data_IF_060239813425
#
_entry.id   IF_060239813425
#
_cell.length_a   1.000
_cell.length_b   1.000
_cell.length_c   1.000
_cell.angle_alpha   90.00
_cell.angle_beta   90.00
_cell.angle_gamma   90.00
#
_symmetry.space_group_name_H-M   'P 1'
#
loop_
_entity.id
_entity.type
_entity.pdbx_description
1 polymer ?
#
# COMPACT_ATOMS: atom_id res chain seq x y z
N UNK A 1 45.30 -15.00 -37.27
CA UNK A 1 45.97 -15.48 -38.22
C UNK A 1 45.44 -16.10 -38.71
N UNK A 2 45.27 -16.28 -40.51
CA UNK A 2 44.09 -17.18 -40.83
C UNK A 2 45.41 -18.31 -41.40
N UNK A 3 44.57 -19.80 -41.25
CA UNK A 3 45.00 -20.83 -41.67
C UNK A 3 44.45 -21.18 -42.83
N UNK A 4 45.57 -21.43 -43.86
CA UNK A 4 44.86 -22.41 -45.31
C UNK A 4 44.99 -23.77 -44.94
N UNK A 5 44.09 -24.45 -45.24
CA UNK A 5 43.86 -26.17 -45.40
C UNK A 5 44.93 -26.61 -46.67
N UNK A 6 45.36 -27.49 -46.66
CA UNK A 6 46.59 -27.63 -48.21
C UNK A 6 45.69 -27.99 -49.06
N UNK A 7 44.37 -27.65 -49.19
CA UNK A 7 43.17 -27.46 -50.58
C UNK A 7 43.32 -25.78 -50.89
N UNK A 8 44.12 -24.95 -50.19
CA UNK A 8 43.71 -23.66 -49.94
C UNK A 8 42.43 -22.90 -49.85
N UNK A 9 41.66 -23.97 -49.21
CA UNK A 9 40.28 -23.63 -49.03
C UNK A 9 40.83 -22.57 -47.10
N UNK A 10 39.93 -21.64 -47.43
CA UNK A 10 40.08 -20.73 -45.77
C UNK A 10 39.02 -21.68 -44.97
N UNK A 11 39.52 -22.45 -43.68
CA UNK A 11 38.78 -23.44 -42.98
C UNK A 11 38.78 -22.26 -41.94
N UNK A 12 37.45 -22.05 -42.03
CA UNK A 12 36.70 -20.70 -40.62
C UNK A 12 36.14 -21.89 -40.06
N UNK A 13 36.61 -22.66 -38.92
CA UNK A 13 36.46 -23.21 -37.98
C UNK A 13 36.75 -22.67 -37.20
N UNK A 14 36.19 -21.94 -36.60
CA UNK A 14 35.61 -20.70 -35.14
C UNK A 14 35.30 -22.23 -34.57
N UNK A 15 35.62 -22.80 -33.82
CA UNK A 15 34.89 -23.75 -32.81
C UNK A 15 33.90 -23.18 -32.58
N UNK A 16 32.55 -23.06 -32.10
CA UNK A 16 30.80 -22.90 -31.15
C UNK A 16 31.55 -23.02 -30.27
N UNK A 17 31.61 -21.58 -29.64
CA UNK A 17 32.16 -21.44 -28.09
C UNK A 17 31.10 -23.02 -27.33
N UNK A 18 31.71 -23.79 -26.32
CA UNK A 18 31.02 -24.55 -25.85
C UNK A 18 29.86 -23.54 -24.92
N UNK A 19 29.23 -24.75 -24.57
CA UNK A 19 27.93 -24.52 -23.97
C UNK A 19 28.36 -23.88 -22.38
N UNK A 20 27.51 -23.22 -22.09
CA UNK A 20 27.59 -22.62 -20.71
C UNK A 20 27.87 -21.16 -20.40
N UNK A 21 27.95 -21.01 -19.08
CA UNK A 21 28.45 -19.33 -18.75
C UNK A 21 29.94 -19.01 -19.03
N UNK A 22 30.24 -17.58 -19.67
CA UNK A 22 31.57 -17.68 -19.79
C UNK A 22 31.69 -16.33 -19.44
N UNK A 23 32.89 -15.57 -18.87
CA UNK A 23 33.22 -15.03 -18.14
C UNK A 23 34.16 -13.82 -19.45
N UNK A 24 33.28 -12.66 -19.71
CA UNK A 24 34.50 -11.50 -20.40
C UNK A 24 34.63 -10.54 -19.96
N UNK A 25 35.11 -10.13 -20.73
CA UNK A 25 36.01 -8.31 -20.26
C UNK A 25 34.80 -7.27 -19.58
N UNK A 26 33.42 -7.75 -19.75
CA UNK A 26 32.54 -6.35 -19.11
C UNK A 26 31.56 -7.40 -18.27
N UNK A 27 31.49 -9.09 -17.75
CA UNK A 27 30.45 -9.19 -17.75
C UNK A 27 30.72 -10.98 -17.62
N UNK A 28 29.37 -11.50 -17.45
CA UNK A 28 29.06 -12.94 -17.84
C UNK A 28 27.87 -12.97 -19.07
N UNK A 29 28.05 -13.89 -19.20
CA UNK A 29 27.52 -14.07 -20.86
C UNK A 29 26.99 -16.01 -20.73
N UNK A 30 25.91 -16.23 -21.51
CA UNK A 30 25.16 -17.28 -21.76
C UNK A 30 25.50 -18.12 -23.23
N UNK A 31 26.10 -19.50 -23.76
CA UNK A 31 25.85 -19.70 -24.69
C UNK A 31 25.55 -21.25 -24.67
N UNK A 32 24.47 -21.54 -25.52
CA UNK A 32 23.41 -22.94 -25.60
C UNK A 32 23.64 -23.18 -27.20
N UNK A 33 23.78 -24.10 -27.30
CA UNK A 33 24.21 -24.65 -28.66
C UNK A 33 25.15 -24.28 -29.16
N UNK A 34 25.98 -23.70 -28.68
CA UNK A 34 26.98 -22.54 -29.35
C UNK A 34 26.52 -21.23 -29.96
N UNK A 35 25.81 -20.28 -29.14
CA UNK A 35 25.22 -18.75 -29.41
C UNK A 35 25.33 -18.74 -28.11
N UNK A 36 25.20 -17.42 -28.12
CA UNK A 36 24.93 -16.48 -26.69
C UNK A 36 23.44 -16.09 -27.37
N UNK A 37 22.74 -16.50 -25.84
CA UNK A 37 21.46 -16.17 -25.32
C UNK A 37 21.31 -14.80 -25.41
N UNK A 38 20.68 -13.94 -25.52
CA UNK A 38 20.02 -12.64 -25.48
C UNK A 38 18.27 -12.42 -24.98
N UNK A 39 18.01 -11.16 -24.29
CA UNK A 39 16.67 -11.07 -23.68
C UNK A 39 16.04 -12.26 -23.29
N UNK A 40 16.72 -13.04 -22.73
CA UNK A 40 16.03 -14.34 -22.09
C UNK A 40 16.12 -14.61 -20.57
N UNK A 41 15.27 -14.83 -19.49
CA UNK A 41 15.20 -15.74 -18.48
C UNK A 41 16.15 -16.86 -18.55
N UNK A 42 17.11 -17.42 -17.79
CA UNK A 42 17.51 -18.52 -17.93
C UNK A 42 17.51 -18.98 -16.35
N UNK A 43 16.67 -20.02 -16.71
CA UNK A 43 16.45 -20.72 -15.10
C UNK A 43 17.31 -21.76 -15.02
N UNK A 44 18.00 -21.75 -13.89
CA UNK A 44 18.83 -23.31 -13.41
C UNK A 44 18.32 -23.90 -11.96
N UNK A 45 17.60 -24.76 -11.48
CA UNK A 45 17.48 -25.08 -10.52
C UNK A 45 16.32 -24.01 -10.33
N UNK A 46 16.88 -22.95 -8.59
CA UNK A 46 16.04 -22.53 -7.96
C UNK A 46 16.20 -21.36 -7.85
N UNK A 47 17.80 -20.80 -9.35
CA UNK A 47 17.78 -19.51 -9.88
C UNK A 47 17.76 -19.27 -10.88
N UNK A 48 17.44 -18.13 -11.51
CA UNK A 48 16.99 -17.42 -12.65
C UNK A 48 17.80 -16.02 -12.77
N UNK A 49 18.21 -15.96 -13.97
CA UNK A 49 19.14 -14.94 -14.16
C UNK A 49 18.22 -14.29 -15.40
N UNK A 50 18.90 -12.80 -16.19
CA UNK A 50 18.04 -12.13 -17.26
C UNK A 50 19.35 -12.01 -18.24
N UNK A 51 19.28 -12.57 -19.07
CA UNK A 51 20.50 -11.86 -20.19
C UNK A 51 20.01 -10.84 -20.96
N UNK A 52 20.35 -9.93 -21.67
CA UNK A 52 19.47 -8.76 -21.62
C UNK A 52 19.87 -8.65 -23.28
N UNK A 53 19.73 -7.45 -23.90
CA UNK A 53 19.59 -7.33 -25.35
C UNK A 53 21.25 -7.15 -26.42
N UNK A 54 22.44 -8.12 -25.24
CA UNK A 54 23.54 -7.93 -25.80
C UNK A 54 23.73 -8.64 -25.36
N UNK A 55 23.37 -10.06 -24.32
CA UNK A 55 23.49 -11.47 -23.96
C UNK A 55 24.35 -11.28 -22.48
N UNK A 56 24.28 -9.42 -22.19
CA UNK A 56 25.13 -9.72 -21.06
C UNK A 56 24.35 -10.09 -19.26
N UNK A 57 24.74 -10.91 -18.89
CA UNK A 57 23.81 -10.86 -17.50
C UNK A 57 23.50 -9.80 -16.75
N UNK A 58 22.28 -9.29 -16.16
CA UNK A 58 22.06 -8.47 -15.39
C UNK A 58 22.20 -9.09 -14.06
N UNK A 59 23.22 -7.61 -13.51
CA UNK A 59 23.33 -7.84 -12.14
C UNK A 59 23.21 -6.65 -11.47
N UNK A 60 23.19 -6.52 -10.12
CA UNK A 60 23.07 -5.31 -9.03
C UNK A 60 21.99 -4.47 -9.69
N UNK A 61 21.22 -4.24 -10.36
CA UNK A 61 19.99 -3.42 -11.00
C UNK A 61 18.64 -3.90 -11.13
N UNK A 62 17.75 -2.99 -11.00
CA UNK A 62 16.55 -3.29 -11.36
C UNK A 62 16.77 -2.96 -13.40
N UNK A 63 15.42 -3.44 -13.90
CA UNK A 63 15.47 -3.56 -15.40
C UNK A 63 13.61 -3.84 -15.92
N UNK A 64 13.35 -3.15 -16.46
CA UNK A 64 12.48 -2.90 -17.40
C UNK A 64 12.42 -4.48 -18.17
N UNK A 65 11.24 -5.47 -18.24
CA UNK A 65 11.42 -6.34 -19.04
C UNK A 65 9.89 -6.56 -19.31
N UNK A 66 9.63 -6.86 -20.49
CA UNK A 66 8.16 -7.15 -21.10
C UNK A 66 7.08 -6.41 -20.23
N UNK A 67 6.70 -4.67 -20.08
CA UNK A 67 5.98 -4.24 -19.08
C UNK A 67 6.49 -4.58 -17.80
N UNK A 68 7.19 -5.38 -17.22
CA UNK A 68 7.00 -5.54 -15.96
C UNK A 68 8.39 -5.14 -15.46
N UNK A 69 8.82 -4.56 -13.93
CA UNK A 69 9.94 -4.52 -13.23
C UNK A 69 10.43 -5.92 -12.45
N UNK A 70 11.70 -6.30 -12.87
CA UNK A 70 12.67 -7.01 -11.85
C UNK A 70 13.36 -6.52 -11.50
N UNK A 71 13.89 -7.31 -10.50
CA UNK A 71 15.56 -6.47 -10.03
C UNK A 71 16.40 -7.76 -9.98
N UNK A 72 17.73 -7.72 -10.12
CA UNK A 72 19.04 -8.96 -10.18
C UNK A 72 19.85 -8.50 -9.06
N UNK A 73 20.68 -9.49 -8.22
CA UNK A 73 21.31 -9.39 -6.73
C UNK A 73 22.81 -8.74 -7.87
N UNK A 74 23.72 -8.76 -6.98
CA UNK A 74 25.07 -8.29 -7.07
C UNK A 74 25.93 -10.04 -7.95
N UNK A 75 24.45 -11.09 -7.62
CA UNK A 75 25.16 -12.31 -8.34
C UNK A 75 24.13 -12.49 -9.45
N UNK A 76 23.64 -11.54 -10.17
CA UNK A 76 22.56 -11.71 -11.02
C UNK A 76 21.36 -12.53 -10.75
N UNK A 77 21.50 -13.06 -9.51
CA UNK A 77 19.74 -13.79 -9.09
C UNK A 77 18.59 -12.82 -9.08
N UNK A 78 18.08 -13.18 -9.75
CA UNK A 78 16.47 -12.85 -9.48
C UNK A 78 16.11 -12.54 -8.50
N UNK A 79 15.55 -11.22 -7.50
CA UNK A 79 14.61 -10.86 -6.37
C UNK A 79 13.75 -11.76 -6.27
N UNK A 80 13.17 -11.91 -5.40
CA UNK A 80 11.63 -12.58 -5.18
C UNK A 80 11.11 -12.40 -3.68
N UNK A 81 10.32 -11.99 -3.49
CA UNK A 81 9.84 -11.58 -2.01
C UNK A 81 9.82 -9.79 -1.66
N UNK A 82 10.25 -9.80 -0.43
CA UNK A 82 10.94 -8.77 -0.05
C UNK A 82 12.08 -8.14 -0.21
N UNK A 83 12.02 -6.80 -0.85
CA UNK A 83 13.69 -6.58 -0.90
C UNK A 83 14.11 -5.02 -0.38
N UNK A 84 14.78 -5.18 0.94
CA UNK A 84 15.42 -3.76 1.62
C UNK A 84 16.04 -3.08 0.74
N UNK A 85 16.50 -1.93 0.38
CA UNK A 85 16.89 -1.23 0.24
C UNK A 85 17.98 -0.39 1.08
N UNK A 86 19.49 0.26 0.73
CA UNK A 86 20.26 0.68 1.23
C UNK A 86 20.00 2.00 1.69
N UNK A 87 18.57 2.77 1.08
CA UNK A 87 18.40 3.84 2.24
C UNK A 87 16.88 3.55 3.00
N UNK A 88 17.03 2.64 3.21
CA UNK A 88 15.85 2.05 3.63
C UNK A 88 14.53 1.81 3.07
N UNK A 89 14.41 1.80 1.65
CA UNK A 89 13.29 1.92 1.41
C UNK A 89 12.96 0.22 0.92
N UNK A 90 11.71 0.11 0.79
CA UNK A 90 11.37 -1.71 0.50
C UNK A 90 10.46 -1.69 -0.65
N UNK A 91 10.90 -2.78 -0.94
CA UNK A 91 10.24 -3.15 -2.78
C UNK A 91 9.75 -4.89 -2.64
N UNK A 92 8.95 -5.08 -3.09
CA UNK A 92 8.18 -6.52 -3.10
C UNK A 92 8.44 -6.79 -4.71
N UNK A 93 8.69 -8.05 -4.60
CA UNK A 93 8.67 -9.11 -6.05
C UNK A 93 7.68 -10.17 -5.96
N UNK A 94 7.04 -10.65 -6.82
CA UNK A 94 6.16 -11.43 -6.57
C UNK A 94 7.41 -12.79 -6.95
N UNK A 95 6.76 -14.09 -6.34
CA UNK A 95 7.12 -15.48 -6.98
C UNK A 95 7.95 -15.89 -8.23
N UNK A 96 7.14 -14.72 -9.05
CA UNK A 96 7.76 -14.86 -10.26
C UNK A 96 8.46 -13.92 -10.88
N UNK A 97 9.41 -12.90 -9.49
CA UNK A 97 10.48 -11.49 -9.49
C UNK A 97 9.48 -10.79 -10.28
N UNK A 98 8.42 -10.29 -10.44
CA UNK A 98 7.54 -9.37 -10.92
C UNK A 98 7.89 -8.24 -9.97
N UNK A 99 7.60 -7.14 -10.12
CA UNK A 99 7.45 -5.99 -9.06
C UNK A 99 6.11 -6.30 -8.98
N UNK A 100 5.53 -6.03 -7.18
CA UNK A 100 4.01 -5.63 -7.30
C UNK A 100 4.15 -4.41 -7.89
N UNK A 101 2.72 -4.29 -7.39
CA UNK A 101 2.07 -2.71 -7.86
C UNK A 101 0.47 -2.93 -7.92
N UNK A 102 0.08 -1.40 -7.21
CA UNK A 102 -1.60 -1.14 -6.48
C UNK A 102 -1.98 -1.86 -5.30
N UNK A 103 -2.53 -2.14 -4.81
CA UNK A 103 -2.85 -2.92 -3.80
C UNK A 103 -2.84 -4.26 -3.91
N UNK A 104 -1.62 -4.62 -2.92
CA UNK A 104 -1.46 -6.12 -3.71
C UNK A 104 -1.18 -6.77 -1.90
N UNK A 105 -1.59 -8.02 -1.50
CA UNK A 105 -1.97 -8.68 -0.54
C UNK A 105 -0.90 -9.66 -0.22
N UNK A 106 0.36 -9.85 0.96
CA UNK A 106 1.02 -10.40 0.92
C UNK A 106 0.76 -11.10 2.54
N UNK A 107 0.62 -12.17 2.31
CA UNK A 107 0.04 -12.94 3.81
C UNK A 107 -1.15 -12.90 3.87
N UNK A 108 -1.57 -12.70 4.93
CA UNK A 108 -2.75 -11.47 5.53
C UNK A 108 -2.69 -10.35 5.56
N UNK A 109 -1.87 -9.29 5.03
CA UNK A 109 -1.29 -8.07 5.40
C UNK A 109 -1.58 -7.22 3.48
N UNK A 110 -2.46 -6.24 3.75
CA UNK A 110 -2.88 -5.43 2.48
C UNK A 110 -1.48 -3.93 2.22
N UNK A 111 -1.03 -3.98 1.53
CA UNK A 111 0.76 -2.51 1.28
C UNK A 111 -0.58 -2.08 -0.35
N UNK A 112 0.24 -1.06 -0.16
CA UNK A 112 0.11 -0.78 -1.50
C UNK A 112 2.10 -0.31 -2.43
N UNK A 113 1.99 -0.80 -3.63
CA UNK A 113 3.06 -0.94 -4.18
C UNK A 113 3.01 0.36 -4.87
N UNK A 114 4.22 0.70 -5.85
CA UNK A 114 4.30 1.81 -6.90
C UNK A 114 4.30 1.01 -8.18
N UNK A 115 4.02 1.09 -9.33
CA UNK A 115 4.14 0.22 -10.20
C UNK A 115 5.88 -0.73 -10.41
N UNK A 116 7.19 0.15 -9.61
CA UNK A 116 8.33 -0.61 -9.60
C UNK A 116 8.41 -1.22 -8.55
N UNK A 117 7.36 -1.83 -7.46
CA UNK A 117 7.66 -2.49 -6.51
C UNK A 117 7.63 -1.55 -4.92
N UNK A 118 7.69 -0.44 -5.27
CA UNK A 118 8.23 0.74 -3.97
C UNK A 118 7.08 0.52 -3.02
N UNK A 119 7.18 -0.42 -1.45
CA UNK A 119 6.38 0.08 -0.75
C UNK A 119 5.59 1.33 -0.33
N UNK A 120 4.51 2.00 -0.34
CA UNK A 120 4.40 3.32 0.00
C UNK A 120 3.58 3.27 1.53
N UNK A 121 4.16 4.15 2.45
CA UNK A 121 4.20 4.37 3.87
C UNK A 121 4.04 5.33 4.09
N UNK A 122 3.11 5.81 6.00
CA UNK A 122 3.29 6.82 6.09
C UNK A 122 2.40 8.02 5.28
N UNK A 123 1.29 6.96 4.52
CA UNK A 123 0.73 8.22 3.25
C UNK A 123 -1.17 7.87 2.74
N UNK A 124 -1.37 8.66 2.51
CA UNK A 124 -2.71 8.43 1.98
C UNK A 124 -2.55 8.39 0.88
N UNK A 125 -3.55 7.24 0.27
CA UNK A 125 -4.16 7.00 -1.21
C UNK A 125 -5.01 7.17 -0.98
N UNK A 126 -5.45 7.78 -2.34
CA UNK A 126 -6.77 8.04 -3.14
C UNK A 126 -7.35 6.99 -4.32
N UNK A 127 -8.01 6.13 -4.18
CA UNK A 127 -8.73 5.08 -5.01
C UNK A 127 -10.08 5.27 -5.96
N UNK A 128 -10.25 5.55 -6.80
CA UNK A 128 -11.58 6.55 -7.51
C UNK A 128 -11.53 7.59 -6.19
N UNK A 129 -12.79 7.16 -6.00
CA UNK A 129 -13.66 8.36 -4.53
C UNK A 129 -13.05 7.72 -3.10
N UNK A 130 -12.40 7.04 -2.91
CA UNK A 130 -12.13 5.98 -2.08
C UNK A 130 -10.54 6.27 -1.41
N UNK A 131 -10.66 7.45 -0.19
CA UNK A 131 -9.34 7.21 0.52
C UNK A 131 -8.61 5.88 1.46
N UNK A 132 -7.91 5.73 1.56
CA UNK A 132 -6.76 4.59 2.49
C UNK A 132 -5.71 5.33 3.13
N UNK A 133 -4.92 4.88 4.28
CA UNK A 133 -3.96 5.23 4.83
C UNK A 133 -3.13 4.09 4.59
N UNK A 134 -2.04 4.10 4.28
CA UNK A 134 -0.64 3.14 4.27
C UNK A 134 0.27 3.42 5.73
N UNK A 135 0.18 2.59 6.75
CA UNK A 135 0.82 3.14 7.78
C UNK A 135 2.11 3.28 7.49
N UNK A 136 2.86 3.92 9.02
CA UNK A 136 4.56 3.31 8.76
C UNK A 136 4.89 2.25 8.35
N UNK A 137 5.02 0.98 9.14
CA UNK A 137 5.07 -0.40 8.08
C UNK A 137 4.72 -0.43 7.32
N UNK A 138 3.93 -0.15 6.44
CA UNK A 138 3.14 -0.43 4.77
C UNK A 138 2.22 -0.76 4.98
N UNK A 139 1.42 -1.43 5.73
CA UNK A 139 0.51 -2.29 5.83
C UNK A 139 -0.75 -1.14 5.56
N UNK A 140 -2.02 -1.71 4.96
CA UNK A 140 -3.15 -0.24 4.78
C UNK A 140 -4.04 -0.55 6.20
N UNK A 141 -3.89 0.43 6.79
CA UNK A 141 -5.12 1.06 7.85
C UNK A 141 -6.49 0.33 8.12
N UNK A 142 -6.93 -0.17 8.91
CA UNK A 142 -7.79 -0.89 9.04
C UNK A 142 -8.24 -0.68 10.52
N UNK A 143 -9.99 -0.31 10.93
CA UNK A 143 -10.69 0.12 12.33
C UNK A 143 -9.96 1.31 12.66
N UNK A 144 -10.03 1.87 14.16
CA UNK A 144 -9.30 3.24 14.35
C UNK A 144 -8.17 3.21 14.48
N UNK A 145 -7.40 4.08 13.53
CA UNK A 145 -6.18 4.65 13.44
C UNK A 145 -5.78 6.22 13.29
N UNK A 146 -5.22 6.80 13.91
CA UNK A 146 -4.23 8.14 14.55
C UNK A 146 -3.59 8.42 13.36
N UNK A 147 -3.59 9.81 12.20
CA UNK A 147 -3.25 10.07 11.70
C UNK A 147 -3.17 11.70 11.96
N UNK A 148 -1.90 12.21 11.86
CA UNK A 148 -1.30 13.47 12.13
C UNK A 148 -2.12 14.01 13.32
N UNK A 149 -2.38 13.23 14.73
CA UNK A 149 -3.04 13.19 16.35
C UNK A 149 -4.76 13.23 16.23
N UNK A 150 -5.19 13.09 14.63
CA UNK A 150 -6.56 13.16 14.43
C UNK A 150 -6.98 11.35 14.35
N UNK A 151 -8.06 10.87 15.35
CA UNK A 151 -8.81 9.47 14.96
C UNK A 151 -9.57 9.64 13.48
N UNK A 152 -9.50 8.58 12.62
CA UNK A 152 -9.79 8.22 11.93
C UNK A 152 -10.35 6.72 11.95
N UNK A 153 -11.50 6.19 10.93
CA UNK A 153 -12.32 4.94 11.50
C UNK A 153 -12.13 4.28 9.38
N UNK A 154 -11.45 3.18 9.59
CA UNK A 154 -10.96 2.47 8.29
C UNK A 154 -11.92 1.02 8.22
N UNK A 155 -12.91 0.91 7.36
CA UNK A 155 -13.58 -0.52 7.27
C UNK A 155 -12.59 -1.76 7.25
N UNK A 156 -13.52 -2.43 7.18
CA UNK A 156 -12.51 -4.11 7.00
C UNK A 156 -11.84 -4.54 5.33
N UNK A 157 -12.34 -3.49 4.79
CA UNK A 157 -11.42 -2.84 3.14
C UNK A 157 -10.56 -2.09 3.23
N UNK A 158 -10.24 -0.93 4.34
CA UNK A 158 -9.30 -0.01 4.48
C UNK A 158 -10.02 1.33 4.28
N UNK A 159 -11.01 1.07 3.69
CA UNK A 159 -11.40 2.37 3.18
C UNK A 159 -11.91 3.25 4.10
N UNK A 160 -11.65 4.74 4.20
CA UNK A 160 -12.04 5.50 5.20
C UNK A 160 -13.28 5.82 5.09
N UNK A 161 -13.69 5.65 6.33
CA UNK A 161 -15.38 6.48 6.70
C UNK A 161 -15.66 7.40 6.82
N UNK A 162 -16.87 7.62 6.19
CA UNK A 162 -17.21 8.87 6.74
C UNK A 162 -18.67 9.39 7.42
N UNK A 163 -19.20 9.63 7.71
CA UNK A 163 -20.54 9.97 8.38
C UNK A 163 -20.86 8.90 9.56
N UNK A 164 -21.85 8.73 9.94
CA UNK A 164 -22.49 7.87 11.05
C UNK A 164 -21.72 6.72 10.92
N UNK A 165 -21.29 6.13 11.64
CA UNK A 165 -21.00 4.97 12.26
C UNK A 165 -21.49 4.43 13.85
N UNK A 166 -22.35 2.99 13.53
CA UNK A 166 -22.27 2.46 14.65
C UNK A 166 -21.50 1.50 15.07
N UNK A 167 -20.44 1.35 16.54
CA UNK A 167 -19.71 0.72 16.71
C UNK A 167 -19.84 0.17 17.74
N UNK A 168 -20.28 -1.58 18.02
CA UNK A 168 -20.41 -1.76 19.14
C UNK A 168 -21.67 -1.24 19.61
N UNK A 169 -22.03 -0.80 20.95
CA UNK A 169 -22.87 0.24 21.48
C UNK A 169 -23.30 1.40 20.81
N UNK A 170 -21.90 1.97 20.81
CA UNK A 170 -21.98 3.25 20.56
C UNK A 170 -21.59 3.94 19.11
N UNK A 171 -22.52 5.28 18.92
CA UNK A 171 -22.48 5.73 17.98
C UNK A 171 -21.28 6.97 17.98
N UNK A 172 -20.58 7.08 16.56
CA UNK A 172 -19.51 7.90 16.37
C UNK A 172 -19.89 8.41 14.62
N UNK A 173 -19.23 10.01 15.02
CA UNK A 173 -19.57 11.01 13.62
C UNK A 173 -18.30 11.18 12.55
N UNK A 174 -17.98 10.44 11.62
CA UNK A 174 -16.82 10.90 10.85
C UNK A 174 -17.17 11.90 10.06
N UNK A 175 -16.53 13.29 10.31
CA UNK A 175 -16.79 14.28 9.75
C UNK A 175 -16.33 14.56 8.18
N UNK A 176 -17.05 15.13 6.76
CA UNK A 176 -16.16 14.78 5.84
C UNK A 176 -14.71 15.01 5.76
N UNK A 177 -13.84 14.24 5.04
CA UNK A 177 -12.67 13.81 5.16
C UNK A 177 -12.39 13.05 6.36
N UNK A 178 -13.04 12.20 6.96
CA UNK A 178 -12.97 10.95 7.52
C UNK A 178 -12.73 11.41 9.06
N UNK A 179 -12.11 12.98 9.83
CA UNK A 179 -11.80 13.33 11.43
C UNK A 179 -13.27 12.34 12.15
N UNK A 180 -12.82 12.05 13.19
CA UNK A 180 -13.27 11.63 14.57
C UNK A 180 -13.99 12.85 14.84
N UNK A 181 -15.42 13.15 14.70
CA UNK A 181 -15.49 14.55 15.84
C UNK A 181 -15.89 13.69 17.41
N UNK A 182 -15.78 14.74 17.92
CA UNK A 182 -15.29 15.44 19.58
C UNK A 182 -15.72 16.56 19.64
N UNK A 183 -16.93 16.97 21.15
CA UNK A 183 -17.36 17.82 21.71
C UNK A 183 -18.75 18.17 20.88
N UNK A 184 -18.77 18.94 20.52
CA UNK A 184 -20.09 19.65 20.06
C UNK A 184 -19.97 19.55 18.21
N UNK A 185 -20.84 19.30 17.84
CA UNK A 185 -20.88 18.92 16.31
C UNK A 185 -22.28 19.26 15.66
N UNK A 186 -22.49 19.71 14.47
CA UNK A 186 -23.69 20.28 13.44
C UNK A 186 -23.82 19.10 12.49
N UNK A 187 -24.87 18.02 12.51
CA UNK A 187 -24.64 16.93 11.63
C UNK A 187 -26.65 17.21 10.81
N UNK A 188 -26.73 17.47 9.93
CA UNK A 188 -27.69 17.72 9.46
C UNK A 188 -28.81 18.68 9.76
N UNK A 189 -28.18 19.57 10.24
CA UNK A 189 -29.13 20.87 10.99
C UNK A 189 -29.03 20.92 12.47
N UNK A 190 -28.78 19.61 13.28
CA UNK A 190 -28.93 18.84 14.51
C UNK A 190 -27.62 19.37 15.37
N UNK A 191 -27.69 19.95 16.35
CA UNK A 191 -26.34 19.77 17.47
C UNK A 191 -26.21 17.99 18.28
N UNK A 192 -25.37 17.42 18.03
CA UNK A 192 -24.94 16.65 18.47
C UNK A 192 -23.28 16.76 19.43
N UNK A 193 -23.28 16.18 20.53
CA UNK A 193 -22.30 15.92 21.38
C UNK A 193 -21.51 14.69 21.17
N UNK A 194 -20.51 14.37 21.24
CA UNK A 194 -19.28 13.49 21.35
C UNK A 194 -18.70 13.45 22.59
N UNK A 195 -18.33 12.50 23.41
CA UNK A 195 -17.44 12.19 24.03
C UNK A 195 -15.85 12.47 23.65
N UNK A 196 -14.72 12.69 24.75
CA UNK A 196 -13.66 12.73 24.42
C UNK A 196 -12.95 11.20 23.34
N UNK A 197 -13.69 10.41 23.61
CA UNK A 197 -13.44 9.38 22.88
C UNK A 197 -14.24 8.64 21.65
N UNK A 198 -15.00 10.01 21.23
CA UNK A 198 -15.68 10.04 19.91
C UNK A 198 -17.43 9.84 19.98
N UNK A 199 -17.38 8.89 20.90
CA UNK A 199 -18.71 8.37 21.57
C UNK A 199 -19.84 9.35 21.79
N UNK A 200 -21.02 9.24 20.67
CA UNK A 200 -22.03 10.12 20.80
C UNK A 200 -23.21 10.12 22.43
N UNK A 201 -22.91 11.14 23.29
CA UNK A 201 -24.11 10.91 23.90
C UNK A 201 -25.09 11.11 23.88
N UNK A 202 -26.32 10.39 24.71
CA UNK A 202 -27.78 10.25 24.40
C UNK A 202 -28.08 10.21 25.87
N UNK A 203 -29.29 10.84 25.42
CA UNK A 203 -30.41 10.90 26.76
C UNK A 203 -29.87 11.42 27.84
N UNK A 204 -28.64 12.47 28.00
CA UNK A 204 -28.09 13.25 29.26
C UNK A 204 -28.28 14.77 29.49
N UNK A 205 -27.91 15.56 30.10
CA UNK A 205 -27.05 16.72 30.15
C UNK A 205 -25.98 16.68 29.73
N UNK A 206 -25.53 17.56 29.34
CA UNK A 206 -23.64 18.03 28.61
C UNK A 206 -23.73 19.13 29.29
N UNK A 207 -22.57 19.89 30.12
CA UNK A 207 -22.17 20.85 31.01
C UNK A 207 -23.48 21.17 31.96
N UNK A 208 -24.53 20.60 32.48
CA UNK A 208 -25.50 20.70 33.10
C UNK A 208 -26.54 22.44 32.20
N UNK A 209 -26.34 22.11 31.34
CA UNK A 209 -26.70 23.60 30.17
C UNK A 209 -27.28 22.75 29.22
N UNK A 210 -27.30 22.11 28.75
CA UNK A 210 -28.25 21.06 27.04
C UNK A 210 -28.35 20.22 27.66
N UNK A 211 -29.52 19.38 26.97
CA UNK A 211 -29.85 17.99 26.73
C UNK A 211 -29.52 17.47 25.34
N UNK A 212 -29.11 16.37 25.55
CA UNK A 212 -29.33 15.59 24.47
C UNK A 212 -30.23 14.20 24.49
N UNK A 213 -30.91 13.91 23.61
CA UNK A 213 -32.19 13.10 23.45
C UNK A 213 -31.39 11.95 22.95
N UNK A 214 -32.83 10.89 23.76
CA UNK A 214 -32.17 9.44 22.89
C UNK A 214 -31.96 9.27 21.56
N UNK A 215 -32.17 10.27 20.84
CA UNK A 215 -31.65 10.05 19.65
C UNK A 215 -30.01 10.73 18.83
N UNK A 216 -29.74 11.05 20.47
CA UNK A 216 -28.05 12.22 20.28
C UNK A 216 -28.34 13.72 20.04
N UNK A 217 -29.57 13.75 19.77
CA UNK A 217 -29.60 15.28 18.98
C UNK A 217 -29.80 16.59 20.21
N UNK A 218 -29.47 16.99 20.47
CA UNK A 218 -29.72 17.95 21.16
C UNK A 218 -30.91 18.73 21.31
N UNK A 219 -31.92 18.62 22.87
CA UNK A 219 -32.99 19.54 22.67
C UNK A 219 -33.08 20.82 22.20
N UNK A 220 -34.50 21.00 21.94
CA UNK A 220 -34.44 22.75 21.88
C UNK A 220 -36.61 22.97 21.65
N UNK A 221 -36.58 23.87 22.85
CA UNK A 221 -38.30 24.18 22.91
C UNK A 221 -38.77 22.73 23.08
N UNK A 222 -38.31 22.23 23.92
CA UNK A 222 -39.66 21.54 24.71
C UNK A 222 -38.88 20.78 26.05
N UNK A 223 -39.64 20.02 26.91
CA UNK A 223 -39.51 19.53 28.12
C UNK A 223 -38.50 17.95 27.92
N UNK A 224 -37.49 18.15 29.06
CA UNK A 224 -36.59 16.66 28.87
C UNK A 224 -36.36 16.21 30.17
N UNK A 225 -35.78 15.25 30.64
CA UNK A 225 -35.23 14.69 31.23
C UNK A 225 -36.89 13.97 32.24
N UNK A 226 -37.55 13.36 31.49
CA UNK A 226 -39.03 12.95 32.10
C UNK A 226 -39.88 14.36 32.51
N UNK A 227 -40.06 15.12 31.59
CA UNK A 227 -40.70 16.08 31.87
C UNK A 227 -40.43 17.02 32.86
N UNK A 228 -39.13 17.53 33.40
CA UNK A 228 -38.27 17.58 34.98
C UNK A 228 -38.16 19.32 34.41
N UNK A 229 -37.40 19.37 33.05
CA UNK A 229 -36.89 20.59 32.86
C UNK A 229 -37.39 20.93 31.41
N UNK A 230 -37.52 22.17 31.17
CA UNK A 230 -37.50 22.40 29.84
C UNK A 230 -36.48 23.36 29.38
N UNK A 231 -35.77 23.30 28.07
CA UNK A 231 -34.86 23.85 27.12
C UNK A 231 -35.62 25.17 25.98
N UNK A 232 -34.98 26.05 26.30
CA UNK A 232 -35.59 26.82 24.92
C UNK A 232 -34.85 26.92 23.37
N UNK A 233 -35.30 27.81 22.71
CA UNK A 233 -34.69 27.60 21.47
C UNK A 233 -33.38 27.14 21.08
N UNK A 234 -32.60 27.84 22.11
CA UNK A 234 -31.28 27.56 21.72
C UNK A 234 -30.79 26.52 22.34
N UNK A 235 -31.59 25.32 22.83
CA UNK A 235 -31.30 24.37 24.17
C UNK A 235 -31.11 24.33 25.11
N UNK A 236 -30.53 25.73 25.54
CA UNK A 236 -30.21 26.35 27.26
C UNK A 236 -31.18 25.57 28.06
N UNK A 237 -31.00 25.08 29.06
CA UNK A 237 -32.06 24.97 30.40
C UNK A 237 -32.59 26.51 30.97
N UNK A 238 -33.51 26.48 30.86
CA UNK A 238 -34.55 27.39 31.22
C UNK A 238 -35.62 27.03 32.53
N UNK A 239 -34.97 27.91 33.52
CA UNK A 239 -36.18 27.67 34.75
C UNK A 239 -37.67 28.63 34.58
#
# INVERSE_FOLDING_TARGET
MYYFGNDGVLSNTQSKPSDGWKLMTDGWYYFRNGSMIKSEFLTQGNITWYLDENGKMCTNQEKLIDGAWYRFDANGYMITGWYGANDGSWYYYGSNGQAGNGFTQIGNVWYYLEYNGYMITSSWKQIGDVWYYLTPSGNMAVGWYVVDGSWYFFDASGAMAEGWRQLGSNWYYLMPGGKMAVGWCVVDSNWYYFDTNGAMLADRWVDYVYYVKTSGAMAKDEWVDHNRYYVNSNGVWAN
#
